data_IF_963716167225
#
_entry.id   IF_963716167225
#
_cell.length_a   1.000
_cell.length_b   1.000
_cell.length_c   1.000
_cell.angle_alpha   90.00
_cell.angle_beta   90.00
_cell.angle_gamma   90.00
#
_symmetry.space_group_name_H-M   'P 1'
#
loop_
_entity.id
_entity.type
_entity.pdbx_description
1 polymer ?
#
# COMPACT_ATOMS: atom_id res chain seq x y z
N UNK A 1 -9.23 28.10 4.10
CA UNK A 1 -9.98 27.62 5.70
C UNK A 1 -8.99 26.46 6.23
N UNK A 2 -7.85 26.68 7.00
CA UNK A 2 -7.57 25.24 7.45
C UNK A 2 -8.14 24.82 8.53
N UNK A 3 -8.64 23.22 7.72
CA UNK A 3 -9.07 22.55 9.23
C UNK A 3 -8.24 22.13 10.63
N UNK A 4 -8.78 22.96 11.34
CA UNK A 4 -8.46 22.60 13.01
C UNK A 4 -9.17 21.46 12.95
N UNK A 5 -8.35 20.13 13.12
CA UNK A 5 -8.69 19.39 13.37
C UNK A 5 -8.85 19.10 15.18
N UNK A 6 -9.85 19.81 15.77
CA UNK A 6 -9.73 19.00 17.36
C UNK A 6 -9.63 17.54 17.75
N UNK A 7 -8.17 17.58 17.64
CA UNK A 7 -7.58 16.31 17.69
C UNK A 7 -7.71 15.36 18.82
N UNK A 8 -8.63 15.01 19.73
CA UNK A 8 -9.17 14.60 20.74
C UNK A 8 -8.29 13.09 20.85
N UNK A 9 -7.60 13.05 21.41
CA UNK A 9 -6.49 12.35 21.96
C UNK A 9 -7.31 10.70 22.01
N UNK A 10 -6.77 9.88 21.30
CA UNK A 10 -7.32 8.51 21.35
C UNK A 10 -6.61 7.95 21.48
N UNK A 11 -5.97 7.04 22.53
CA UNK A 11 -5.73 5.94 23.00
C UNK A 11 -6.07 4.46 21.87
N UNK A 12 -5.41 3.75 21.51
CA UNK A 12 -5.77 1.93 21.42
C UNK A 12 -5.82 1.25 21.95
N UNK A 13 -6.54 0.19 21.86
CA UNK A 13 -6.45 -1.08 22.67
C UNK A 13 -5.66 -1.79 22.14
N UNK A 14 -4.88 -2.60 23.01
CA UNK A 14 -3.72 -3.22 23.31
C UNK A 14 -4.24 -4.74 22.42
N UNK A 15 -5.84 -5.42 22.83
CA UNK A 15 -6.13 -6.56 22.51
C UNK A 15 -6.80 -6.34 20.91
N UNK A 16 -7.76 -5.66 20.80
CA UNK A 16 -8.45 -5.43 19.67
C UNK A 16 -8.33 -4.56 18.49
N UNK A 17 -7.15 -3.41 18.91
CA UNK A 17 -6.62 -2.39 17.96
C UNK A 17 -7.85 -1.39 17.68
N UNK A 18 -8.76 -1.25 18.44
CA UNK A 18 -9.71 -0.43 18.57
C UNK A 18 -9.65 1.02 19.42
N UNK A 19 -10.06 2.18 18.90
CA UNK A 19 -9.95 3.23 18.96
C UNK A 19 -10.81 3.59 20.28
N UNK A 20 -9.66 4.29 21.45
CA UNK A 20 -10.55 4.53 22.98
C UNK A 20 -10.54 5.95 23.07
N UNK A 21 -11.91 6.28 23.28
CA UNK A 21 -11.91 7.61 23.66
C UNK A 21 -11.69 8.34 25.21
N UNK A 22 -11.10 9.10 25.69
CA UNK A 22 -11.30 9.96 26.53
C UNK A 22 -12.86 9.04 27.96
N UNK A 23 -12.76 8.42 28.76
CA UNK A 23 -13.23 8.42 29.69
C UNK A 23 -13.93 6.64 29.56
N UNK A 24 -13.28 6.22 29.09
CA UNK A 24 -13.41 4.07 28.36
C UNK A 24 -12.45 3.38 28.39
N UNK A 25 -12.86 2.87 29.00
CA UNK A 25 -11.25 1.06 28.98
C UNK A 25 -11.22 1.24 30.85
N UNK A 26 -9.87 0.11 30.29
CA UNK A 26 -8.92 0.40 31.66
C UNK A 26 -7.69 -0.45 31.49
N UNK A 27 -6.79 0.16 32.25
CA UNK A 27 -5.57 -0.06 31.97
C UNK A 27 -4.91 -0.98 33.00
N UNK A 28 -4.29 -2.15 32.45
CA UNK A 28 -3.61 -3.49 33.32
C UNK A 28 -2.00 -3.22 33.06
N UNK A 29 -1.48 -2.91 33.99
CA UNK A 29 -0.23 -3.46 34.05
C UNK A 29 0.20 -4.28 34.45
N UNK A 30 1.16 -4.93 33.55
CA UNK A 30 1.67 -6.49 34.02
C UNK A 30 2.75 -6.20 35.01
N UNK A 31 3.29 -7.51 35.64
CA UNK A 31 4.44 -7.43 36.36
C UNK A 31 6.05 -6.86 35.94
N UNK A 32 5.94 -6.88 34.72
CA UNK A 32 7.22 -6.12 34.11
C UNK A 32 6.88 -4.79 33.59
N UNK A 33 5.83 -4.57 34.08
CA UNK A 33 5.86 -2.69 34.03
C UNK A 33 4.80 -2.59 32.57
N UNK A 34 4.74 -3.76 31.61
CA UNK A 34 3.89 -3.35 30.53
C UNK A 34 3.01 -3.40 31.04
N UNK A 35 2.15 -1.77 30.15
CA UNK A 35 0.83 -1.41 30.00
C UNK A 35 0.13 -1.78 28.91
N UNK A 36 -1.44 -2.57 29.14
CA UNK A 36 -2.12 -3.12 28.40
C UNK A 36 -3.58 -2.42 28.47
N UNK A 37 -3.80 -1.77 27.49
CA UNK A 37 -4.83 -0.77 27.48
C UNK A 37 -6.05 -1.53 26.48
N UNK A 38 -7.54 -1.65 27.71
CA UNK A 38 -8.45 -2.58 27.45
C UNK A 38 -9.46 -1.39 26.82
N UNK A 39 -10.40 -1.72 26.01
CA UNK A 39 -11.86 -0.76 25.56
C UNK A 39 -13.21 -1.41 26.62
N UNK A 40 -13.27 -2.44 26.69
CA UNK A 40 -14.17 -3.36 27.08
C UNK A 40 -13.42 -4.22 28.27
N UNK A 41 -14.52 -4.61 29.08
CA UNK A 41 -14.64 -6.27 29.70
C UNK A 41 -13.81 -7.19 29.38
N UNK A 42 -15.20 -7.55 28.27
CA UNK A 42 -14.36 -8.64 26.66
C UNK A 42 -13.01 -8.54 26.83
N UNK A 43 -12.37 -7.53 26.32
CA UNK A 43 -11.32 -7.52 25.81
C UNK A 43 -10.39 -7.81 26.89
N UNK A 44 -10.68 -7.41 27.99
CA UNK A 44 -9.88 -7.60 29.19
C UNK A 44 -10.16 -9.20 29.75
N UNK A 45 -11.24 -9.70 29.89
CA UNK A 45 -11.54 -11.05 30.05
C UNK A 45 -10.40 -12.17 29.34
N UNK A 46 -10.55 -11.84 27.94
CA UNK A 46 -10.05 -12.71 26.92
C UNK A 46 -8.62 -12.50 27.11
N UNK A 47 -8.32 -11.28 27.55
CA UNK A 47 -6.17 -11.50 27.94
C UNK A 47 -6.18 -11.85 28.93
N UNK A 48 -6.72 -11.96 30.25
CA UNK A 48 -6.56 -12.66 31.24
C UNK A 48 -6.76 -14.46 30.65
N UNK A 49 -7.67 -14.94 29.90
CA UNK A 49 -7.40 -16.30 29.67
C UNK A 49 -6.43 -16.78 29.14
N UNK A 50 -5.57 -15.45 28.18
CA UNK A 50 -4.43 -15.61 27.69
C UNK A 50 -4.59 -15.94 26.47
N UNK A 51 -5.78 -15.78 25.55
CA UNK A 51 -6.30 -16.20 24.31
C UNK A 51 -5.28 -15.05 23.64
N UNK A 52 -4.94 -15.67 22.47
CA UNK A 52 -4.43 -14.71 21.58
C UNK A 52 -5.43 -13.99 20.35
N UNK A 53 -5.32 -12.74 20.18
CA UNK A 53 -6.29 -12.06 19.21
C UNK A 53 -6.31 -12.23 17.93
N UNK A 54 -5.62 -12.80 17.39
CA UNK A 54 -5.03 -13.75 16.14
C UNK A 54 -5.98 -14.91 15.75
N UNK A 55 -6.43 -15.57 17.16
CA UNK A 55 -7.52 -16.81 16.91
C UNK A 55 -9.23 -16.38 16.84
N UNK A 56 -9.18 -15.34 17.26
CA UNK A 56 -10.47 -14.47 17.45
C UNK A 56 -10.81 -13.45 15.63
N UNK A 57 -11.93 -14.11 15.43
CA UNK A 57 -11.98 -13.58 13.73
C UNK A 57 -12.78 -11.94 14.09
N UNK A 58 -13.56 -11.36 14.76
CA UNK A 58 -13.81 -10.49 15.26
C UNK A 58 -12.89 -9.19 15.55
N UNK A 59 -11.50 -9.55 15.56
CA UNK A 59 -10.27 -8.69 15.95
C UNK A 59 -9.53 -8.33 14.89
N UNK A 60 -9.07 -7.35 14.59
CA UNK A 60 -7.73 -6.63 13.44
C UNK A 60 -7.07 -8.00 13.42
N UNK A 61 -6.24 -7.77 14.58
CA UNK A 61 -5.61 -8.57 14.67
C UNK A 61 -6.05 -9.85 13.70
N UNK A 62 -7.06 -10.91 13.54
CA UNK A 62 -7.18 -11.90 12.96
C UNK A 62 -7.69 -11.61 11.52
N UNK A 63 -8.07 -10.27 11.03
CA UNK A 63 -8.16 -9.65 10.05
C UNK A 63 -7.22 -9.25 8.89
N UNK A 64 -5.97 -8.77 9.77
CA UNK A 64 -4.88 -8.23 9.19
C UNK A 64 -4.38 -9.94 8.63
N UNK A 65 -3.78 -10.87 9.73
CA UNK A 65 -3.69 -12.05 8.99
C UNK A 65 -4.06 -12.81 8.17
N UNK A 66 -5.51 -12.62 7.66
CA UNK A 66 -6.46 -13.32 6.62
C UNK A 66 -6.36 -12.20 5.59
N UNK A 67 -5.99 -10.97 5.57
CA UNK A 67 -6.37 -10.18 4.91
C UNK A 67 -7.62 -9.87 4.21
N UNK A 68 -8.41 -9.39 5.40
CA UNK A 68 -9.83 -9.05 5.24
C UNK A 68 -9.45 -7.32 5.80
N UNK A 69 -8.49 -6.71 6.46
CA UNK A 69 -8.60 -5.38 6.49
C UNK A 69 -8.62 -4.99 5.24
N UNK A 70 -8.95 -3.99 4.99
CA UNK A 70 -8.93 -2.97 3.59
C UNK A 70 -7.45 -2.77 3.15
N UNK A 71 -6.62 -2.86 2.55
CA UNK A 71 -5.62 -2.39 2.28
C UNK A 71 -5.52 -0.83 1.58
N UNK A 72 -6.04 -0.05 1.89
CA UNK A 72 -6.15 1.58 1.62
C UNK A 72 -4.73 1.84 1.61
N UNK A 73 -4.40 1.58 3.08
CA UNK A 73 -3.10 1.48 3.77
C UNK A 73 -1.97 1.10 3.13
N UNK A 74 -2.09 0.05 2.53
CA UNK A 74 -1.00 -1.08 2.45
C UNK A 74 -0.42 -0.92 1.19
N UNK A 75 -1.62 -0.74 -0.11
CA UNK A 75 -1.53 -0.13 -1.14
C UNK A 75 -1.12 0.46 -1.75
N UNK A 76 -0.40 1.70 -1.08
CA UNK A 76 -0.21 2.91 -1.19
C UNK A 76 1.23 3.02 -0.77
N UNK A 77 1.94 1.62 -0.15
CA UNK A 77 3.03 1.67 0.71
C UNK A 77 3.74 0.34 -0.28
N UNK A 78 3.31 0.16 -1.53
CA UNK A 78 3.97 -0.81 -2.56
C UNK A 78 4.82 -0.02 -2.89
N UNK A 79 5.65 0.88 -2.66
CA UNK A 79 7.36 0.38 -3.35
C UNK A 79 7.65 -0.52 -3.91
N UNK A 80 6.89 -0.66 -5.54
CA UNK A 80 8.17 -1.36 -6.38
C UNK A 80 9.36 -0.73 -6.66
N UNK A 81 10.33 -1.58 -5.65
CA UNK A 81 11.68 -1.67 -5.72
C UNK A 81 11.70 -1.92 -7.52
N UNK A 82 12.52 -0.13 -8.27
CA UNK A 82 12.63 -0.66 -10.02
C UNK A 82 14.23 -1.10 -9.75
N UNK A 83 14.05 -2.44 -9.94
CA UNK A 83 15.58 -3.58 -10.23
C UNK A 83 16.07 -2.56 -11.66
N UNK A 84 17.16 -1.71 -11.27
CA UNK A 84 17.96 -1.59 -12.36
C UNK A 84 18.93 -2.63 -12.97
N UNK A 85 18.55 -2.60 -14.32
CA UNK A 85 19.11 -3.61 -14.90
C UNK A 85 20.37 -2.79 -15.25
N UNK A 86 21.74 -4.34 -15.32
CA UNK A 86 22.72 -3.29 -15.86
C UNK A 86 22.56 -3.95 -17.11
N UNK A 87 22.89 -3.19 -18.41
CA UNK A 87 22.88 -3.77 -19.82
C UNK A 87 24.04 -3.72 -19.77
N UNK A 88 24.33 -5.26 -20.12
CA UNK A 88 25.98 -5.75 -20.58
C UNK A 88 25.86 -5.83 -21.93
N UNK A 89 27.34 -5.41 -22.69
CA UNK A 89 27.84 -5.56 -23.90
C UNK A 89 27.39 -6.50 -24.23
N UNK A 90 26.85 -6.96 -25.49
CA UNK A 90 26.15 -8.14 -26.61
C UNK A 90 28.15 -8.72 -27.42
N UNK A 91 28.58 -9.72 -27.39
CA UNK A 91 30.34 -10.15 -27.71
C UNK A 91 29.70 -9.73 -28.98
N UNK A 92 30.51 -8.62 -30.08
CA UNK A 92 30.58 -8.62 -31.59
C UNK A 92 29.34 -6.71 -31.55
N UNK A 93 29.26 -6.12 -30.66
CA UNK A 93 28.68 -4.92 -30.55
C UNK A 93 28.67 -4.22 -29.23
N UNK A 94 29.10 -2.53 -29.06
CA UNK A 94 29.51 -2.39 -28.21
C UNK A 94 28.32 -1.71 -28.01
N UNK A 95 27.90 -1.13 -26.62
CA UNK A 95 26.57 -0.04 -26.04
C UNK A 95 26.13 0.90 -26.45
N UNK A 96 27.45 1.32 -27.13
CA UNK A 96 26.67 2.80 -28.03
C UNK A 96 26.08 2.66 -29.50
N UNK A 97 26.86 1.36 -30.28
CA UNK A 97 25.86 0.94 -30.79
C UNK A 97 25.00 0.16 -31.40
N UNK A 98 24.48 -0.49 -30.09
CA UNK A 98 23.01 -1.14 -29.48
C UNK A 98 22.12 -0.02 -29.60
N UNK A 99 22.59 1.47 -28.67
CA UNK A 99 21.63 2.61 -28.19
C UNK A 99 21.56 2.98 -29.74
N UNK A 100 22.55 3.40 -30.52
CA UNK A 100 22.24 4.05 -32.35
C UNK A 100 21.36 3.24 -32.59
N UNK A 101 21.06 1.73 -32.83
CA UNK A 101 20.45 1.17 -33.91
C UNK A 101 19.18 1.18 -32.82
N UNK A 102 18.52 1.44 -31.70
CA UNK A 102 17.22 1.32 -30.95
C UNK A 102 16.88 2.48 -31.24
N UNK A 103 17.73 3.72 -30.84
CA UNK A 103 17.13 5.22 -31.90
C UNK A 103 16.47 5.27 -33.33
N UNK A 104 17.46 4.81 -34.02
CA UNK A 104 16.81 4.97 -35.48
C UNK A 104 15.75 3.61 -35.67
N UNK A 105 15.72 2.75 -35.04
CA UNK A 105 14.36 1.63 -35.22
C UNK A 105 13.19 2.94 -34.11
N UNK A 106 13.48 2.90 -32.87
CA UNK A 106 12.31 3.77 -32.40
C UNK A 106 11.91 5.39 -33.54
N UNK A 107 12.28 5.78 -34.27
CA UNK A 107 12.50 6.84 -34.82
C UNK A 107 11.51 6.67 -36.40
N UNK A 108 12.05 5.75 -36.77
CA UNK A 108 10.99 5.00 -37.81
C UNK A 108 10.14 4.12 -37.43
N UNK A 109 9.76 3.62 -36.30
CA UNK A 109 8.42 3.20 -35.54
C UNK A 109 7.54 4.24 -35.31
N UNK A 110 7.51 5.20 -34.69
CA UNK A 110 7.50 6.56 -34.14
C UNK A 110 6.98 7.60 -35.01
N UNK A 111 7.49 7.47 -36.38
CA UNK A 111 6.52 8.36 -37.89
C UNK A 111 5.53 7.68 -38.25
N UNK A 112 5.75 6.50 -38.67
CA UNK A 112 4.61 4.91 -38.88
C UNK A 112 3.61 5.66 -37.99
N UNK A 113 3.73 5.09 -36.47
CA UNK A 113 2.82 5.37 -35.85
C UNK A 113 1.49 6.36 -36.08
N UNK A 114 2.89 7.71 -35.99
CA UNK A 114 1.99 8.91 -35.84
C UNK A 114 1.34 9.38 -37.38
N UNK A 115 2.03 8.83 -38.52
CA UNK A 115 1.30 8.86 -39.70
C UNK A 115 0.00 8.14 -39.84
N UNK A 116 -0.20 7.05 -39.11
CA UNK A 116 -0.86 5.68 -39.17
C UNK A 116 -2.25 6.64 -38.80
N UNK A 117 -1.83 6.69 -37.24
CA UNK A 117 -2.40 7.82 -36.40
C UNK A 117 -2.87 9.09 -37.03
N UNK A 118 -2.80 9.75 -37.57
CA UNK A 118 -2.77 10.93 -38.46
C UNK A 118 -4.28 10.77 -39.16
N UNK A 119 -3.97 9.55 -39.89
CA UNK A 119 -4.66 9.10 -41.12
C UNK A 119 -5.52 8.14 -40.72
N UNK A 120 -5.58 7.82 -39.38
CA UNK A 120 -7.10 7.28 -38.85
C UNK A 120 -8.09 8.41 -38.13
N UNK A 121 -7.45 9.53 -37.72
CA UNK A 121 -8.06 10.50 -37.06
C UNK A 121 -8.76 11.33 -38.64
N UNK A 122 -7.87 11.39 -39.21
CA UNK A 122 -8.38 12.17 -40.97
C UNK A 122 -9.76 11.20 -41.33
N UNK A 123 -9.99 10.05 -41.62
CA UNK A 123 -10.70 8.99 -41.61
C UNK A 123 -12.13 9.56 -40.93
N UNK A 124 -11.84 9.23 -39.76
CA UNK A 124 -12.78 9.40 -38.92
C UNK A 124 -13.67 10.68 -38.15
N UNK A 125 -12.75 12.01 -38.73
CA UNK A 125 -13.37 13.30 -38.99
C UNK A 125 -13.91 13.36 -40.45
N UNK A 126 -13.43 13.02 -41.59
CA UNK A 126 -14.75 12.14 -42.82
C UNK A 126 -15.85 11.86 -42.90
N UNK A 127 -16.23 10.66 -42.27
CA UNK A 127 -17.33 10.01 -41.82
C UNK A 127 -18.23 11.37 -40.62
N UNK A 128 -17.78 12.32 -40.28
CA UNK A 128 -18.60 12.78 -39.52
C UNK A 128 -19.05 13.98 -40.67
#
# INVERSE_FOLDING_TARGET
MSTVKTTIKTDICSFSEHRIYPGRGKKFVARDGRVSTFLNQKCNSLFQQRIKPVKLTWTVGWRRMNKKLTSQEFSAKKRNRRTVRLQKAIEGLSLDDIRKKRAQYQQVSGSAQKAALSEAKARQRKHK
#
